data_IF_912104216686
#
_entry.id   IF_912104216686
#
_cell.length_a   1.000
_cell.length_b   1.000
_cell.length_c   1.000
_cell.angle_alpha   90.00
_cell.angle_beta   90.00
_cell.angle_gamma   90.00
#
_symmetry.space_group_name_H-M   'P 1'
#
loop_
_entity.id
_entity.type
_entity.pdbx_description
1 polymer ?
#
# COMPACT_ATOMS: atom_id res chain seq x y z
N UNK A 1 -29.54 -22.33 -1.06
CA UNK A 1 -29.28 -22.87 -1.26
C UNK A 1 -27.69 -23.96 0.07
N UNK A 2 -27.82 -24.42 1.00
CA UNK A 2 -27.01 -24.22 2.21
C UNK A 2 -25.40 -25.42 1.45
N UNK A 3 -24.53 -24.58 1.26
CA UNK A 3 -23.01 -25.06 0.77
C UNK A 3 -22.62 -25.87 1.90
N UNK A 4 -22.70 -27.83 1.56
CA UNK A 4 -22.52 -28.57 2.79
C UNK A 4 -21.35 -27.91 3.00
N UNK A 5 -20.65 -27.88 4.62
CA UNK A 5 -19.44 -27.49 4.53
C UNK A 5 -18.14 -28.35 4.24
N UNK A 6 -17.11 -27.38 4.47
CA UNK A 6 -15.75 -28.54 3.74
C UNK A 6 -15.52 -29.33 4.36
N UNK A 7 -15.50 -29.31 5.61
CA UNK A 7 -15.37 -30.70 6.79
C UNK A 7 -16.68 -31.94 6.11
N UNK A 8 -17.65 -32.09 5.33
CA UNK A 8 -18.14 -32.84 4.80
C UNK A 8 -17.57 -33.75 3.62
N UNK A 9 -16.67 -32.71 3.04
CA UNK A 9 -16.13 -33.35 1.54
C UNK A 9 -14.64 -33.64 2.08
N UNK A 10 -13.88 -33.81 3.00
CA UNK A 10 -12.84 -34.58 3.93
C UNK A 10 -13.50 -35.51 4.48
N UNK A 11 -14.60 -35.98 5.12
CA UNK A 11 -15.11 -36.96 5.41
C UNK A 11 -15.65 -38.21 4.10
N UNK A 12 -16.54 -37.17 3.36
CA UNK A 12 -16.98 -37.88 2.08
C UNK A 12 -16.22 -38.63 1.00
N UNK A 13 -15.76 -37.90 0.72
CA UNK A 13 -14.33 -38.12 -0.12
C UNK A 13 -13.08 -39.69 0.11
N UNK A 14 -12.97 -39.70 1.43
CA UNK A 14 -12.69 -41.09 2.09
C UNK A 14 -13.49 -42.51 1.78
N UNK A 15 -14.73 -41.94 1.89
CA UNK A 15 -15.50 -42.88 2.36
C UNK A 15 -15.75 -43.48 0.61
N UNK A 16 -16.06 -42.24 -0.11
CA UNK A 16 -16.57 -42.67 -1.68
C UNK A 16 -15.55 -42.87 -2.06
N UNK A 17 -14.27 -43.09 -1.80
CA UNK A 17 -12.59 -43.47 -2.26
C UNK A 17 -12.80 -45.19 -1.83
N UNK A 18 -13.11 -45.26 -0.84
CA UNK A 18 -13.37 -46.75 0.16
C UNK A 18 -14.41 -47.69 -0.59
N UNK A 19 -15.47 -46.86 -1.06
CA UNK A 19 -16.79 -47.41 -1.46
C UNK A 19 -16.51 -48.13 -2.70
N UNK A 20 -15.85 -46.72 -3.57
CA UNK A 20 -15.28 -47.13 -4.93
C UNK A 20 -14.16 -48.14 -5.29
N UNK A 21 -13.12 -48.15 -3.99
CA UNK A 21 -12.17 -49.46 -4.04
C UNK A 21 -12.45 -51.03 -4.01
N UNK A 22 -13.81 -50.61 -2.82
CA UNK A 22 -14.41 -51.86 -2.45
C UNK A 22 -15.62 -52.38 -3.85
N UNK A 23 -15.92 -51.48 -4.59
CA UNK A 23 -16.34 -51.73 -5.38
C UNK A 23 -15.73 -52.48 -6.99
N UNK A 24 -14.43 -51.89 -7.27
CA UNK A 24 -13.66 -52.04 -8.31
C UNK A 24 -12.91 -53.62 -7.56
N UNK A 25 -12.88 -53.77 -6.27
CA UNK A 25 -11.75 -55.34 -5.75
C UNK A 25 -12.66 -56.70 -6.01
N UNK A 26 -14.26 -55.98 -6.38
CA UNK A 26 -15.23 -57.11 -6.00
C UNK A 26 -15.73 -57.22 -7.25
N UNK A 27 -15.70 -56.36 -8.90
CA UNK A 27 -16.44 -55.94 -9.93
C UNK A 27 -15.74 -55.94 -11.19
N UNK A 28 -14.39 -56.47 -10.88
CA UNK A 28 -12.72 -56.94 -11.79
C UNK A 28 -11.72 -57.21 -10.93
N UNK A 29 -12.06 -58.39 -10.61
CA UNK A 29 -10.77 -59.41 -9.80
C UNK A 29 -9.43 -59.61 -10.95
N UNK A 30 -9.93 -59.77 -12.15
CA UNK A 30 -8.59 -59.96 -13.24
C UNK A 30 -8.04 -58.37 -13.69
N UNK A 31 -8.52 -57.05 -13.38
CA UNK A 31 -8.34 -55.66 -14.13
C UNK A 31 -6.66 -55.57 -12.73
N UNK A 32 -5.69 -56.47 -13.63
CA UNK A 32 -4.33 -55.69 -12.48
C UNK A 32 -3.47 -54.64 -13.74
N UNK A 33 -3.73 -53.60 -13.16
CA UNK A 33 -3.26 -52.24 -13.48
C UNK A 33 -1.77 -52.83 -13.91
N UNK A 34 -0.87 -52.22 -14.80
CA UNK A 34 0.17 -52.54 -15.36
C UNK A 34 1.50 -51.95 -14.62
N UNK A 35 1.08 -51.17 -13.29
CA UNK A 35 1.84 -50.94 -12.59
C UNK A 35 2.47 -51.77 -11.41
N UNK A 36 1.35 -53.05 -11.33
CA UNK A 36 1.87 -53.65 -10.41
C UNK A 36 2.49 -55.14 -10.85
N UNK A 37 3.16 -55.06 -11.86
CA UNK A 37 4.03 -56.01 -13.00
C UNK A 37 5.71 -56.05 -12.16
N UNK A 38 6.12 -54.69 -11.47
CA UNK A 38 7.56 -54.75 -10.90
C UNK A 38 7.52 -55.47 -9.74
N UNK A 39 6.27 -55.97 -9.21
CA UNK A 39 6.32 -57.01 -7.64
C UNK A 39 5.49 -58.82 -7.81
N UNK A 40 6.54 -59.09 -8.88
CA UNK A 40 5.90 -60.71 -8.64
C UNK A 40 7.75 -61.50 -8.87
N UNK A 41 8.36 -61.47 -8.13
CA UNK A 41 9.43 -62.13 -7.37
C UNK A 41 9.23 -62.20 -5.72
N UNK A 42 8.69 -63.75 -5.65
CA UNK A 42 8.63 -63.96 -4.01
C UNK A 42 7.19 -64.11 -3.55
N UNK A 43 6.75 -65.80 -3.47
CA UNK A 43 6.86 -66.54 -2.12
C UNK A 43 5.36 -65.86 -1.75
N UNK A 44 4.23 -66.63 -2.16
CA UNK A 44 2.56 -66.47 -1.69
C UNK A 44 2.97 -66.80 -0.33
N UNK A 45 2.22 -65.74 1.14
CA UNK A 45 2.69 -65.48 1.87
C UNK A 45 1.98 -64.25 2.60
N UNK A 46 0.99 -64.00 2.87
CA UNK A 46 -0.04 -63.44 3.77
C UNK A 46 -0.31 -61.70 2.65
N UNK A 47 -1.45 -61.53 2.48
CA UNK A 47 -1.54 -60.11 1.81
C UNK A 47 -1.35 -58.96 3.12
N UNK A 48 -0.44 -58.44 3.09
CA UNK A 48 -0.17 -57.89 4.15
C UNK A 48 -0.89 -56.39 4.31
N UNK A 49 -1.54 -56.14 5.41
CA UNK A 49 -2.47 -54.84 5.48
C UNK A 49 -1.74 -53.80 5.04
N UNK A 50 -0.40 -53.57 4.94
CA UNK A 50 0.44 -52.55 4.83
C UNK A 50 0.63 -51.62 3.26
N UNK A 51 0.37 -53.30 2.30
CA UNK A 51 0.07 -53.11 0.85
C UNK A 51 -1.22 -52.87 0.35
N UNK A 52 -2.76 -52.59 1.21
CA UNK A 52 -3.66 -52.32 0.73
C UNK A 52 -3.15 -50.83 1.75
N UNK A 53 -2.98 -50.33 2.05
CA UNK A 53 -3.21 -49.05 2.69
C UNK A 53 -2.19 -48.55 2.05
N UNK A 54 -0.88 -48.91 1.85
CA UNK A 54 -0.16 -48.28 0.65
C UNK A 54 -0.67 -47.99 -0.57
N UNK A 55 -1.44 -48.71 -1.38
CA UNK A 55 -1.78 -48.65 -2.46
C UNK A 55 -3.67 -47.60 -2.03
N UNK A 56 -3.96 -47.51 -1.32
CA UNK A 56 -5.00 -46.68 -0.98
C UNK A 56 -4.49 -45.39 -0.79
N UNK A 57 -3.20 -45.06 -0.21
CA UNK A 57 -2.63 -43.79 -0.31
C UNK A 57 -2.02 -43.21 -1.59
N UNK A 58 -1.50 -44.10 -2.41
CA UNK A 58 -1.42 -43.44 -3.43
C UNK A 58 -2.92 -43.10 -4.54
N UNK A 59 -3.87 -43.89 -4.36
CA UNK A 59 -5.18 -43.67 -4.83
C UNK A 59 -5.29 -42.59 -4.36
N UNK A 60 -5.50 -41.91 -3.06
CA UNK A 60 -5.92 -40.77 -3.07
C UNK A 60 -4.91 -39.48 -3.10
N UNK A 61 -4.01 -39.40 -2.61
CA UNK A 61 -3.27 -38.53 -3.55
C UNK A 61 -3.21 -38.16 -4.59
N UNK A 62 -3.19 -38.90 -5.75
CA UNK A 62 -3.28 -38.78 -7.37
C UNK A 62 -4.43 -38.39 -7.86
N UNK A 63 -5.56 -38.91 -7.00
CA UNK A 63 -7.01 -38.19 -7.14
C UNK A 63 -6.76 -36.62 -6.47
N UNK A 64 -6.33 -36.33 -5.51
CA UNK A 64 -5.96 -34.99 -4.93
C UNK A 64 -5.66 -34.09 -6.05
N UNK A 65 -4.40 -34.82 -6.78
CA UNK A 65 -3.30 -34.36 -7.80
C UNK A 65 -4.15 -33.71 -8.90
N UNK A 66 -5.36 -35.14 -9.39
CA UNK A 66 -5.72 -34.51 -10.23
C UNK A 66 -7.23 -33.51 -10.45
N UNK A 67 -7.84 -33.08 -8.97
CA UNK A 67 -8.62 -32.58 -8.56
C UNK A 67 -7.85 -31.02 -8.63
N UNK A 68 -6.59 -30.86 -8.25
CA UNK A 68 -5.96 -29.38 -8.30
C UNK A 68 -5.61 -29.58 -9.57
N UNK A 69 -5.11 -30.21 -10.32
CA UNK A 69 -5.14 -29.67 -11.95
C UNK A 69 -6.19 -29.29 -12.83
N UNK A 70 -6.99 -29.85 -12.17
CA UNK A 70 -8.56 -30.33 -13.27
C UNK A 70 -9.20 -28.37 -12.91
N UNK A 71 -8.42 -27.44 -12.46
CA UNK A 71 -8.76 -26.34 -12.45
C UNK A 71 -10.26 -25.75 -11.80
N UNK A 72 -10.90 -26.88 -11.10
CA UNK A 72 -11.81 -26.87 -10.38
C UNK A 72 -11.74 -25.78 -9.23
N UNK A 73 -10.29 -25.55 -8.53
CA UNK A 73 -10.22 -24.51 -7.65
C UNK A 73 -9.55 -23.48 -8.33
N UNK A 74 -9.73 -22.78 -9.32
CA UNK A 74 -9.67 -21.47 -9.69
C UNK A 74 -9.62 -20.22 -8.23
N UNK A 75 -8.54 -19.87 -8.17
CA UNK A 75 -8.88 -18.71 -6.90
C UNK A 75 -9.74 -17.88 -7.12
N UNK A 76 -10.79 -17.08 -6.06
CA UNK A 76 -11.72 -15.96 -6.19
C UNK A 76 -11.05 -14.92 -6.84
N UNK A 77 -10.97 -14.16 -7.72
CA UNK A 77 -10.39 -12.90 -7.83
C UNK A 77 -10.91 -12.17 -6.58
N UNK A 78 -9.77 -11.95 -6.01
CA UNK A 78 -9.87 -10.76 -5.04
C UNK A 78 -9.71 -9.47 -5.58
N UNK A 79 -11.07 -8.56 -5.46
CA UNK A 79 -10.51 -7.13 -6.32
C UNK A 79 -10.17 -5.98 -4.82
N UNK A 80 -8.77 -5.98 -4.57
CA UNK A 80 -8.55 -4.73 -3.22
C UNK A 80 -8.36 -3.02 -3.84
N UNK A 81 -9.26 -2.32 -3.59
CA UNK A 81 -9.24 -1.19 -3.42
C UNK A 81 -7.95 -0.47 -2.25
N UNK A 82 -7.00 -0.59 -3.50
CA UNK A 82 -5.95 0.51 -2.45
C UNK A 82 -5.97 1.99 -2.85
N UNK A 83 -6.17 2.52 -1.72
CA UNK A 83 -6.33 3.66 -1.61
C UNK A 83 -4.93 3.81 -1.78
N UNK A 84 -4.31 5.15 -2.49
CA UNK A 84 -3.06 5.73 -2.34
C UNK A 84 -3.62 7.12 -1.03
N UNK A 85 -2.74 6.93 -0.21
CA UNK A 85 -3.21 7.99 0.79
C UNK A 85 -2.40 9.62 0.27
N UNK A 86 -2.40 10.69 0.09
CA UNK A 86 -1.79 11.52 -0.14
C UNK A 86 -0.67 12.06 1.16
N UNK A 87 0.30 13.22 0.29
CA UNK A 87 1.16 13.58 0.88
C UNK A 87 0.74 14.90 0.74
N UNK A 88 0.36 15.71 1.74
CA UNK A 88 -0.06 17.05 2.21
C UNK A 88 0.22 18.30 2.99
N UNK A 89 1.04 19.21 1.92
CA UNK A 89 1.88 19.89 2.23
C UNK A 89 1.01 21.29 2.56
N UNK A 90 0.98 21.62 4.14
CA UNK A 90 0.32 22.94 4.34
C UNK A 90 1.56 24.15 4.20
N UNK A 91 1.69 24.92 3.63
CA UNK A 91 2.39 26.47 3.53
C UNK A 91 1.70 27.18 4.26
N UNK A 92 2.18 27.99 4.93
CA UNK A 92 0.86 28.68 6.02
C UNK A 92 2.45 30.03 6.28
N UNK A 93 1.64 31.31 5.75
CA UNK A 93 2.15 32.65 6.14
C UNK A 93 2.40 33.06 7.35
N UNK A 94 3.28 33.05 8.07
CA UNK A 94 3.62 33.52 9.68
C UNK A 94 3.64 35.05 9.94
N UNK A 95 3.47 36.05 8.29
CA UNK A 95 3.69 37.77 8.67
C UNK A 95 3.09 37.95 9.80
N UNK A 96 3.80 39.22 10.27
CA UNK A 96 2.97 39.95 11.27
C UNK A 96 1.37 39.69 11.35
N UNK A 97 0.78 40.35 9.62
CA UNK A 97 -0.54 40.62 9.74
C UNK A 97 -1.29 39.59 9.65
N UNK A 98 -0.76 38.27 9.75
CA UNK A 98 -1.30 36.70 9.74
C UNK A 98 -1.88 36.89 11.18
N UNK A 99 -1.33 37.26 11.93
CA UNK A 99 -1.40 36.86 13.85
C UNK A 99 -2.24 36.74 14.12
N UNK A 100 -3.21 37.35 14.31
CA UNK A 100 -4.70 37.03 14.43
C UNK A 100 -5.65 35.90 13.84
N UNK A 101 -5.13 35.36 12.58
CA UNK A 101 -5.55 34.25 12.03
C UNK A 101 -5.06 33.00 12.40
N UNK A 102 -3.73 32.85 12.66
CA UNK A 102 -2.76 31.91 12.73
C UNK A 102 -3.53 30.54 13.93
N UNK A 103 -4.11 31.47 14.94
CA UNK A 103 -4.79 30.59 16.07
C UNK A 103 -5.87 29.60 15.44
N UNK A 104 -6.86 30.56 14.97
CA UNK A 104 -7.72 29.98 14.06
C UNK A 104 -7.54 29.13 12.86
N UNK A 105 -6.80 29.32 12.07
CA UNK A 105 -5.88 28.21 11.00
C UNK A 105 -5.00 27.29 11.73
N UNK A 106 -4.94 27.48 12.98
CA UNK A 106 -4.48 26.27 13.70
C UNK A 106 -4.84 25.38 14.04
N UNK A 107 -6.16 25.74 14.58
CA UNK A 107 -7.63 24.86 14.94
C UNK A 107 -8.09 24.13 14.04
N UNK A 108 -8.49 24.62 13.05
CA UNK A 108 -8.72 24.04 11.99
C UNK A 108 -8.27 23.11 10.84
N UNK A 109 -6.96 23.07 10.44
CA UNK A 109 -5.61 22.74 10.11
C UNK A 109 -5.26 21.36 10.63
N UNK A 110 -5.27 21.38 12.15
CA UNK A 110 -6.03 20.20 13.00
C UNK A 110 -6.72 19.86 12.89
N UNK A 111 -7.89 20.16 12.97
CA UNK A 111 -8.70 18.82 12.39
C UNK A 111 -8.87 18.76 11.50
N UNK A 112 -8.83 19.51 10.25
CA UNK A 112 -8.60 18.75 9.28
C UNK A 112 -7.83 17.50 8.84
N UNK A 113 -6.96 17.69 9.55
CA UNK A 113 -5.62 16.44 9.49
C UNK A 113 -5.97 15.42 10.46
N UNK A 114 -6.84 15.56 11.28
CA UNK A 114 -7.36 15.01 12.35
C UNK A 114 -8.61 13.73 11.68
N UNK A 115 -9.02 14.67 10.87
CA UNK A 115 -10.04 13.98 9.90
C UNK A 115 -9.39 13.05 8.12
N UNK A 116 -8.01 13.35 8.48
CA UNK A 116 -7.29 12.92 7.33
C UNK A 116 -6.01 12.31 7.72
N UNK A 117 -6.49 11.19 8.62
CA UNK A 117 -5.31 10.32 9.72
C UNK A 117 -4.53 9.43 8.71
N UNK A 118 -5.00 9.14 7.68
CA UNK A 118 -4.08 8.06 6.96
C UNK A 118 -2.80 8.81 6.14
N UNK A 119 -3.59 10.27 5.10
CA UNK A 119 -2.33 11.22 4.72
C UNK A 119 -1.20 11.61 5.26
N UNK A 120 -0.31 11.24 4.72
CA UNK A 120 1.02 12.37 5.25
C UNK A 120 0.98 13.79 5.38
N UNK A 121 1.05 14.64 6.33
CA UNK A 121 1.74 15.97 6.34
C UNK A 121 2.48 16.32 6.77
N UNK A 122 3.24 17.67 5.74
CA UNK A 122 4.15 18.24 5.85
C UNK A 122 3.50 19.67 6.29
N UNK A 123 4.18 20.61 6.79
CA UNK A 123 3.79 22.04 7.30
C UNK A 123 5.37 22.73 6.53
N UNK A 124 4.95 23.90 5.83
CA UNK A 124 6.13 25.25 5.40
C UNK A 124 5.48 26.07 5.93
N UNK A 125 6.20 26.73 6.56
CA UNK A 125 6.84 27.94 7.24
C UNK A 125 7.11 29.38 6.76
N UNK A 126 6.55 30.51 6.81
CA UNK A 126 7.61 31.51 5.93
C UNK A 126 7.20 32.69 6.79
N UNK A 127 8.06 33.65 6.78
CA UNK A 127 7.93 34.87 7.33
C UNK A 127 8.67 35.80 6.86
N UNK A 128 8.59 37.22 7.11
CA UNK A 128 9.06 38.19 6.88
C UNK A 128 10.89 37.91 7.11
N UNK A 129 11.17 37.11 7.89
CA UNK A 129 12.82 36.33 8.34
C UNK A 129 13.04 35.35 8.15
N UNK A 130 12.18 34.43 7.93
CA UNK A 130 12.92 33.01 7.64
C UNK A 130 11.77 32.18 7.17
N UNK A 131 12.78 30.85 6.88
CA UNK A 131 11.41 29.91 6.50
C UNK A 131 11.73 28.34 6.93
N UNK A 132 10.85 27.54 7.40
CA UNK A 132 11.13 26.63 8.22
C UNK A 132 10.28 25.76 7.61
N UNK A 133 10.36 24.30 7.48
CA UNK A 133 9.73 23.31 7.29
C UNK A 133 9.12 22.15 8.55
N UNK A 134 8.77 21.21 8.43
CA UNK A 134 8.61 20.01 9.33
C UNK A 134 7.53 19.61 8.54
N UNK A 135 7.95 17.95 8.80
CA UNK A 135 6.64 16.40 7.96
C UNK A 135 7.80 15.45 9.35
N UNK A 136 6.01 15.08 9.23
CA UNK A 136 6.30 13.54 10.00
C UNK A 136 5.47 13.70 11.05
N UNK A 137 5.49 14.59 11.35
CA UNK A 137 4.96 14.99 13.42
C UNK A 137 3.85 14.60 12.81
N UNK A 138 2.92 15.05 14.14
CA UNK A 138 1.75 15.13 14.58
C UNK A 138 0.73 16.10 13.89
N UNK A 139 -0.35 16.13 13.55
CA UNK A 139 -1.13 17.54 13.08
C UNK A 139 -0.89 18.34 14.08
N UNK A 140 -0.70 18.13 15.62
CA UNK A 140 -0.61 19.24 16.38
C UNK A 140 0.62 19.93 16.78
N UNK A 141 1.56 19.27 16.25
CA UNK A 141 2.91 19.40 16.45
C UNK A 141 3.40 20.25 15.13
N UNK A 142 2.58 20.13 13.84
CA UNK A 142 2.62 21.07 12.38
C UNK A 142 1.81 22.50 12.90
N UNK A 143 0.95 22.01 13.52
CA UNK A 143 -0.32 23.35 13.43
C UNK A 143 0.26 24.82 14.62
N UNK A 144 1.13 23.96 15.04
CA UNK A 144 1.57 25.01 16.77
C UNK A 144 2.36 25.70 16.24
N UNK A 145 3.15 25.74 15.27
CA UNK A 145 4.53 25.86 15.19
C UNK A 145 4.59 27.53 15.06
N UNK A 146 5.41 28.12 15.89
CA UNK A 146 5.22 29.39 16.62
C UNK A 146 6.27 30.43 15.75
N UNK A 147 6.35 31.85 16.17
CA UNK A 147 7.41 32.36 15.38
C UNK A 147 8.61 32.59 15.67
N UNK A 148 8.79 32.29 17.07
CA UNK A 148 9.98 31.71 18.38
C UNK A 148 10.48 30.54 17.17
N UNK A 149 9.74 29.53 17.29
CA UNK A 149 10.57 28.34 16.67
C UNK A 149 11.08 28.46 15.07
N UNK A 150 10.46 29.58 14.72
CA UNK A 150 10.69 29.81 13.05
C UNK A 150 12.32 30.47 13.14
N UNK A 151 12.14 31.56 13.98
CA UNK A 151 13.75 32.26 14.72
C UNK A 151 14.46 31.11 15.16
N UNK A 152 14.18 29.95 16.09
CA UNK A 152 14.94 29.43 16.37
C UNK A 152 15.55 27.99 15.59
N UNK A 153 14.37 28.04 14.82
CA UNK A 153 15.10 26.81 13.53
C UNK A 153 16.36 27.36 13.24
N UNK A 154 17.38 26.89 13.39
CA UNK A 154 19.23 27.19 12.56
C UNK A 154 19.06 26.20 11.31
N UNK A 155 17.91 26.31 10.10
CA UNK A 155 17.92 26.26 9.24
C UNK A 155 17.38 27.19 8.63
N UNK A 156 17.97 28.46 9.03
CA UNK A 156 17.37 29.69 7.74
C UNK A 156 18.09 29.52 6.50
N UNK A 157 17.51 29.22 5.04
CA UNK A 157 18.17 28.37 3.73
C UNK A 157 18.18 30.13 3.44
N UNK A 158 19.74 30.60 2.90
CA UNK A 158 19.80 31.66 2.58
C UNK A 158 18.74 32.61 1.83
N UNK A 159 17.68 32.48 1.58
CA UNK A 159 16.68 32.86 0.56
C UNK A 159 16.10 33.77 1.97
N UNK A 160 16.82 34.80 2.65
CA UNK A 160 16.18 35.76 3.67
C UNK A 160 14.81 36.08 3.53
N UNK A 161 13.99 36.69 4.44
CA UNK A 161 12.63 36.78 4.59
C UNK A 161 11.94 38.05 4.09
N UNK A 162 10.72 37.62 3.63
CA UNK A 162 9.59 38.59 3.38
C UNK A 162 8.43 37.94 2.98
N UNK A 163 7.36 38.42 2.93
CA UNK A 163 5.97 37.54 3.06
C UNK A 163 6.02 37.02 1.13
N UNK A 164 7.08 36.30 0.91
CA UNK A 164 7.09 35.92 -0.55
C UNK A 164 6.70 34.54 -0.43
N UNK A 165 5.20 33.97 -0.92
CA UNK A 165 4.37 33.23 -0.56
C UNK A 165 5.11 31.68 -2.30
N UNK A 166 5.86 32.93 -2.91
CA UNK A 166 6.63 32.09 -4.10
C UNK A 166 7.66 31.21 -3.25
N UNK A 167 8.14 31.52 -2.04
CA UNK A 167 9.26 30.81 -1.37
C UNK A 167 8.52 29.41 -0.60
N UNK A 168 7.78 30.02 -0.27
CA UNK A 168 6.48 28.46 0.22
C UNK A 168 6.52 27.49 -0.61
N UNK A 169 6.14 27.96 -1.50
CA UNK A 169 5.78 27.48 -2.79
C UNK A 169 6.50 26.33 -3.11
N UNK A 170 8.03 26.75 -3.44
CA UNK A 170 9.54 26.60 -4.16
C UNK A 170 9.40 25.38 -2.19
N UNK A 171 10.07 25.39 -1.89
CA UNK A 171 10.03 24.74 -0.45
C UNK A 171 8.84 23.45 -0.72
N UNK A 172 7.71 23.46 -0.77
CA UNK A 172 6.74 22.59 -0.84
C UNK A 172 7.21 21.84 -2.12
N UNK A 173 7.65 22.61 -3.33
CA UNK A 173 7.87 21.49 -4.56
C UNK A 173 9.55 20.58 -4.30
N UNK A 174 10.33 21.28 -3.72
CA UNK A 174 11.43 20.60 -3.17
C UNK A 174 10.98 19.41 -2.31
N UNK A 175 9.86 19.70 -1.07
CA UNK A 175 9.15 18.57 -0.50
C UNK A 175 8.89 17.29 -1.05
N UNK A 176 8.08 18.25 -1.97
CA UNK A 176 7.23 16.76 -2.97
C UNK A 176 8.24 16.13 -3.77
N UNK A 177 9.21 16.63 -4.17
CA UNK A 177 9.76 16.23 -5.79
C UNK A 177 11.13 15.15 -4.44
N UNK A 178 11.49 14.95 -3.09
CA UNK A 178 12.22 14.28 -2.21
C UNK A 178 10.98 13.17 -1.67
N UNK A 179 10.25 13.42 -1.42
CA UNK A 179 9.37 12.65 -1.43
C UNK A 179 8.80 11.42 -2.30
N UNK A 180 8.31 11.67 -3.54
CA UNK A 180 7.85 10.87 -4.77
C UNK A 180 9.39 10.22 -5.42
N UNK A 181 10.39 10.71 -4.96
CA UNK A 181 11.34 9.75 -5.31
C UNK A 181 11.71 9.50 -7.09
N UNK A 182 11.51 10.36 -7.65
CA UNK A 182 11.24 10.35 -8.81
C UNK A 182 12.31 10.93 -9.79
N UNK A 183 12.93 11.73 -9.37
CA UNK A 183 14.10 13.07 -9.22
C UNK A 183 14.97 12.17 -8.63
N UNK A 184 16.09 12.35 -9.22
CA UNK A 184 17.90 12.41 -8.54
C UNK A 184 18.07 13.09 -7.81
N UNK A 185 18.69 13.67 -7.26
CA UNK A 185 18.99 14.87 -6.11
C UNK A 185 19.89 15.76 -6.97
N UNK A 186 20.58 15.33 -7.94
CA UNK A 186 21.21 16.57 -9.08
C UNK A 186 20.03 16.87 -9.68
N UNK A 187 19.05 16.20 -10.76
CA UNK A 187 18.46 16.82 -11.40
C UNK A 187 17.21 17.76 -10.38
N UNK A 188 17.11 17.04 -9.05
CA UNK A 188 16.56 18.05 -8.62
C UNK A 188 16.69 19.37 -7.73
N UNK A 189 17.64 19.59 -7.55
CA UNK A 189 18.89 20.48 -7.56
C UNK A 189 18.84 21.62 -8.73
N UNK A 190 18.86 20.79 -10.19
CA UNK A 190 19.00 22.08 -11.06
C UNK A 190 17.99 22.71 -11.54
N UNK A 191 16.40 21.59 -11.52
CA UNK A 191 15.20 22.23 -11.40
C UNK A 191 14.81 23.25 -10.29
N UNK A 192 15.66 23.01 -9.28
CA UNK A 192 15.31 24.13 -8.04
C UNK A 192 15.48 25.23 -7.99
N UNK A 193 17.13 25.32 -8.59
CA UNK A 193 18.03 26.32 -9.12
C UNK A 193 17.37 26.98 -10.02
N UNK A 194 17.26 26.36 -11.28
CA UNK A 194 16.31 27.12 -12.48
C UNK A 194 15.27 28.24 -12.39
N UNK A 195 14.19 27.30 -11.12
CA UNK A 195 13.38 28.46 -10.84
C UNK A 195 13.75 29.54 -10.02
N UNK A 196 14.62 29.29 -8.90
CA UNK A 196 15.87 30.59 -8.13
C UNK A 196 16.28 31.79 -9.06
N UNK A 197 16.63 31.16 -10.32
CA UNK A 197 17.36 32.24 -11.48
C UNK A 197 15.78 32.65 -12.71
N UNK A 198 14.24 32.54 -11.67
CA UNK A 198 13.43 33.22 -12.79
C UNK A 198 13.28 32.25 -14.07
N UNK A 199 13.96 30.91 -14.13
CA UNK A 199 13.85 30.51 -15.68
C UNK A 199 12.69 29.25 -15.69
N UNK A 200 12.29 29.06 -16.69
CA UNK A 200 11.30 27.74 -15.99
C UNK A 200 12.20 26.36 -16.84
N UNK A 201 12.12 25.21 -15.94
CA UNK A 201 13.11 24.36 -16.18
C UNK A 201 12.62 23.22 -17.24
N UNK A 202 13.13 22.40 -17.95
CA UNK A 202 12.57 21.73 -18.86
C UNK A 202 12.23 20.31 -17.91
N UNK A 203 10.68 19.84 -18.24
CA UNK A 203 10.62 18.66 -17.68
C UNK A 203 10.29 17.73 -18.60
N UNK A 204 10.66 16.41 -18.45
CA UNK A 204 10.81 15.45 -19.14
C UNK A 204 9.68 14.65 -19.20
N UNK A 205 9.10 14.51 -20.83
CA UNK A 205 7.68 14.18 -20.99
C UNK A 205 7.32 12.61 -19.68
N UNK A 206 8.51 11.61 -19.77
CA UNK A 206 8.43 11.02 -18.86
C UNK A 206 8.00 10.92 -17.73
N UNK A 207 8.12 12.28 -16.85
CA UNK A 207 8.58 12.48 -15.53
C UNK A 207 6.66 13.30 -15.31
N UNK A 208 6.52 13.79 -16.52
CA UNK A 208 5.04 14.44 -16.18
C UNK A 208 3.78 13.89 -16.26
N UNK A 209 2.73 14.96 -14.80
CA UNK A 209 2.34 13.89 -14.24
C UNK A 209 2.33 12.95 -12.68
N UNK A 210 3.85 12.64 -12.43
CA UNK A 210 4.37 11.65 -12.09
C UNK A 210 4.09 11.62 -10.63
N UNK A 211 3.70 12.50 -10.26
CA UNK A 211 3.15 13.03 -8.36
C UNK A 211 1.81 13.18 -8.25
N UNK A 212 0.90 12.14 -8.95
CA UNK A 212 -0.18 12.27 -8.73
C UNK A 212 -0.67 11.73 -7.34
N UNK A 213 -1.09 12.69 -6.34
CA UNK A 213 -1.28 11.99 -4.94
C UNK A 213 -0.72 13.16 -4.05
N UNK A 214 -0.42 14.62 -4.50
CA UNK A 214 0.78 15.03 -4.15
C UNK A 214 -0.31 16.96 -4.02
N UNK A 215 -0.62 17.05 -2.44
CA UNK A 215 -1.59 18.49 -2.55
C UNK A 215 -1.24 19.66 -1.63
N UNK A 216 -1.10 20.83 -2.12
CA UNK A 216 -0.30 21.84 -1.78
C UNK A 216 -1.52 22.91 -1.06
N UNK A 217 -1.45 23.14 0.18
CA UNK A 217 -2.37 24.46 0.90
C UNK A 217 -2.07 25.67 0.88
N UNK A 218 -2.19 26.48 0.85
CA UNK A 218 -1.02 27.97 0.90
C UNK A 218 -2.16 28.52 1.79
N UNK A 219 -1.80 29.08 2.77
CA UNK A 219 -2.43 29.71 3.34
C UNK A 219 -1.93 31.82 3.94
N UNK A 220 -2.37 32.45 3.30
CA UNK A 220 -1.38 33.90 2.83
C UNK A 220 -2.68 35.27 2.89
N UNK A 221 -2.44 36.12 3.49
CA UNK A 221 -2.91 37.09 3.25
C UNK A 221 -2.02 38.06 2.03
N UNK A 222 -1.20 37.86 1.71
CA UNK A 222 0.22 38.20 0.85
C UNK A 222 -0.50 38.41 -0.59
N UNK A 223 -0.36 40.22 -1.06
CA UNK A 223 -0.60 40.25 -2.42
C UNK A 223 0.24 39.36 -3.81
N UNK A 224 0.93 38.64 -3.31
CA UNK A 224 1.73 37.88 -4.20
C UNK A 224 3.04 38.89 -5.06
N UNK A 225 3.34 39.41 -4.62
CA UNK A 225 4.58 40.21 -5.32
C UNK A 225 5.29 39.46 -5.90
N UNK A 226 5.63 39.35 -7.45
CA UNK A 226 6.62 38.99 -7.94
C UNK A 226 7.55 39.32 -7.18
N UNK A 227 8.86 38.70 -6.55
CA UNK A 227 9.35 39.10 -6.07
C UNK A 227 11.19 39.25 -6.87
N UNK A 228 12.15 39.83 -6.08
CA UNK A 228 13.48 40.14 -6.88
C UNK A 228 14.19 38.24 -6.96
N UNK A 229 13.43 37.58 -5.91
CA UNK A 229 14.10 35.97 -6.20
C UNK A 229 13.00 34.68 -6.68
N UNK A 230 12.22 34.98 -7.20
CA UNK A 230 10.65 33.89 -7.22
C UNK A 230 9.54 34.38 -7.97
N UNK A 231 9.15 33.92 -9.09
CA UNK A 231 7.71 33.94 -9.52
C UNK A 231 7.05 33.02 -8.96
N UNK A 232 6.52 33.24 -8.37
CA UNK A 232 4.91 32.33 -7.99
C UNK A 232 4.34 31.23 -9.39
N UNK A 233 4.11 32.19 -9.92
CA UNK A 233 3.18 31.06 -11.37
C UNK A 233 4.21 30.56 -11.99
N UNK A 234 5.65 30.70 -12.07
CA UNK A 234 6.33 29.64 -12.59
C UNK A 234 6.56 27.85 -11.53
N UNK A 235 6.54 28.39 -10.44
CA UNK A 235 6.51 27.09 -9.19
C UNK A 235 5.10 26.62 -9.40
N UNK A 236 4.12 26.98 -9.45
CA UNK A 236 2.08 26.59 -10.17
C UNK A 236 2.70 25.57 -11.45
N UNK A 237 3.43 26.43 -12.32
CA UNK A 237 3.37 25.51 -13.95
C UNK A 237 4.25 24.80 -13.41
N UNK A 238 5.03 24.52 -12.89
CA UNK A 238 5.84 22.91 -12.32
C UNK A 238 5.46 21.96 -11.78
N UNK A 239 4.50 22.96 -10.63
CA UNK A 239 3.36 21.83 -9.80
C UNK A 239 2.27 20.91 -10.87
N UNK A 240 2.05 21.63 -12.08
CA UNK A 240 1.03 21.44 -12.66
C UNK A 240 1.57 20.54 -13.49
N UNK A 241 2.43 20.75 -14.67
CA UNK A 241 3.37 19.74 -14.70
C UNK A 241 3.78 18.33 -14.27
N UNK A 242 3.68 18.25 -13.16
CA UNK A 242 4.20 17.53 -11.92
C UNK A 242 2.96 16.21 -11.65
N UNK A 243 1.54 17.03 -11.99
CA UNK A 243 0.66 16.59 -11.64
C UNK A 243 0.30 17.08 -10.03
N UNK A 244 0.91 17.63 -9.26
CA UNK A 244 0.45 18.52 -7.96
C UNK A 244 -0.54 18.98 -7.92
N UNK A 245 -1.32 19.35 -6.75
CA UNK A 245 -2.83 20.03 -6.78
C UNK A 245 -2.31 21.14 -6.02
N UNK A 246 -2.80 22.09 -6.39
CA UNK A 246 -2.73 23.26 -5.45
C UNK A 246 -4.18 24.69 -4.63
N UNK A 247 -4.47 24.45 -3.60
CA UNK A 247 -5.47 25.23 -3.03
C UNK A 247 -4.92 26.51 -1.98
N UNK A 248 -5.18 27.64 -2.44
CA UNK A 248 -5.35 28.77 -1.91
C UNK A 248 -6.31 29.25 -1.04
N UNK A 249 -5.95 29.81 0.45
CA UNK A 249 -6.39 30.72 1.22
C UNK A 249 -6.30 31.87 1.70
N UNK A 250 -6.83 32.78 0.80
CA UNK A 250 -6.29 34.03 0.50
C UNK A 250 -7.43 35.09 1.47
N UNK A 251 -6.54 35.49 2.49
CA UNK A 251 -7.36 36.56 3.08
C UNK A 251 -6.69 38.05 2.58
N UNK A 252 -6.76 38.49 1.32
CA UNK A 252 -6.88 39.53 1.00
C UNK A 252 -7.60 39.47 -0.01
N UNK A 253 -7.82 40.85 -0.42
CA UNK A 253 -8.85 41.35 -1.64
C UNK A 253 -8.35 41.60 -2.75
N UNK A 254 -6.91 41.57 -2.72
CA UNK A 254 -5.95 41.73 -3.69
C UNK A 254 -5.47 40.63 -4.12
N UNK A 255 -5.91 39.70 -5.37
CA UNK A 255 -4.96 39.03 -5.80
C UNK A 255 -4.51 39.44 -7.58
N UNK A 256 -3.07 38.97 -7.79
CA UNK A 256 -3.30 38.83 -9.23
C UNK A 256 -4.06 38.00 -9.85
N UNK A 257 -4.79 38.17 -10.99
CA UNK A 257 -5.14 37.21 -12.08
C UNK A 257 -4.43 35.91 -12.72
N UNK A 258 -3.42 36.27 -12.30
CA UNK A 258 -1.84 35.43 -13.46
C UNK A 258 -1.97 34.11 -12.21
N UNK A 259 -1.42 34.70 -10.80
CA UNK A 259 -1.35 33.32 -9.44
C UNK A 259 -2.96 32.96 -9.69
N UNK A 260 -3.80 33.60 -9.41
CA UNK A 260 -5.50 32.88 -9.04
C UNK A 260 -5.47 31.86 -10.31
N UNK A 261 -5.10 32.28 -11.93
CA UNK A 261 -5.49 31.21 -12.85
C UNK A 261 -4.29 30.32 -12.85
N UNK A 262 -2.99 30.69 -12.34
CA UNK A 262 -2.14 29.29 -12.45
C UNK A 262 -2.50 27.95 -11.31
N UNK A 263 -2.99 28.87 -10.17
CA UNK A 263 -3.63 27.79 -9.14
C UNK A 263 -5.02 26.70 -9.77
N UNK A 264 -5.99 27.47 -10.53
CA UNK A 264 -6.43 26.55 -10.62
C UNK A 264 -5.75 25.56 -12.23
N UNK A 265 -5.18 26.23 -12.82
CA UNK A 265 -4.66 25.10 -13.78
C UNK A 265 -3.98 23.84 -12.90
N UNK A 266 -3.73 24.10 -11.75
CA UNK A 266 -3.34 23.12 -11.19
C UNK A 266 -4.16 21.63 -10.93
N UNK A 267 -5.47 22.14 -10.87
CA UNK A 267 -6.88 21.95 -10.73
C UNK A 267 -7.32 21.80 -9.30
N UNK A 268 -6.27 22.71 -9.11
CA UNK A 268 -6.85 23.57 -7.55
C UNK A 268 -7.78 24.20 -7.61
N UNK A 269 -8.05 24.92 -6.54
CA UNK A 269 -8.95 26.10 -6.41
C UNK A 269 -8.14 27.25 -5.10
N UNK A 270 -9.05 28.58 -5.22
CA UNK A 270 -8.77 29.49 -4.80
C UNK A 270 -9.96 29.78 -3.91
N UNK A 271 -9.57 30.04 -2.79
CA UNK A 271 -10.66 30.59 -1.28
C UNK A 271 -10.18 31.61 -1.05
N UNK A 272 -10.97 32.95 -1.20
CA UNK A 272 -11.55 34.25 -0.41
C UNK A 272 -11.99 34.13 0.82
N UNK A 273 -10.98 34.45 2.11
CA UNK A 273 -12.14 34.76 3.13
C UNK A 273 -12.17 35.93 3.74
N UNK A 274 -13.00 36.65 3.65
CA UNK A 274 -13.30 38.21 4.43
C UNK A 274 -12.34 38.81 5.04
N UNK A 275 -11.13 39.45 5.41
CA UNK A 275 -10.75 39.61 6.52
C UNK A 275 -11.46 40.56 7.48
N UNK A 276 -12.74 41.18 7.30
CA UNK A 276 -13.61 41.69 8.60
C UNK A 276 -13.99 40.37 8.76
N UNK A 277 -14.32 39.01 8.96
CA UNK A 277 -14.29 38.00 9.74
C UNK A 277 -13.65 37.93 11.01
N UNK A 278 -12.48 38.37 11.03
CA UNK A 278 -11.03 38.33 12.45
C UNK A 278 -12.14 38.77 13.31
N UNK A 279 -12.77 39.96 13.30
CA UNK A 279 -13.59 40.37 14.39
C UNK A 279 -15.07 39.60 14.76
N UNK A 280 -15.46 38.61 13.93
CA UNK A 280 -16.12 37.40 14.14
C UNK A 280 -16.01 35.97 14.12
N UNK A 281 -15.26 36.16 15.39
CA UNK A 281 -14.82 34.42 15.46
C UNK A 281 -15.35 33.41 15.05
N UNK A 282 -16.63 33.13 15.20
CA UNK A 282 -17.61 31.58 14.91
C UNK A 282 -17.83 31.93 13.55
N UNK A 283 -17.98 33.13 12.98
CA UNK A 283 -18.15 32.98 10.90
C UNK A 283 -17.13 32.38 10.75
N UNK A 284 -16.00 33.23 10.82
CA UNK A 284 -14.57 32.74 10.27
C UNK A 284 -14.31 31.37 10.53
N UNK A 285 -14.43 30.62 11.75
CA UNK A 285 -14.44 29.25 11.84
C UNK A 285 -15.56 28.59 11.36
N UNK A 286 -16.34 28.93 10.92
CA UNK A 286 -17.67 28.17 10.06
C UNK A 286 -17.32 27.75 8.62
N UNK A 287 -16.13 29.11 8.19
CA UNK A 287 -15.95 29.49 6.58
C UNK A 287 -14.86 28.57 6.47
N UNK A 288 -13.70 28.69 7.50
CA UNK A 288 -12.63 28.11 7.46
C UNK A 288 -12.87 26.43 7.40
N UNK A 289 -13.86 26.09 8.83
CA UNK A 289 -14.10 24.55 8.02
C UNK A 289 -14.69 24.19 6.73
N UNK A 290 -15.73 25.12 6.29
CA UNK A 290 -16.28 25.02 5.07
C UNK A 290 -15.27 24.51 3.81
N UNK A 291 -14.29 25.42 3.71
CA UNK A 291 -13.06 25.03 2.92
C UNK A 291 -12.51 23.83 3.24
N UNK A 292 -11.66 23.58 4.57
CA UNK A 292 -11.20 22.29 4.43
C UNK A 292 -12.11 21.33 4.46
N UNK A 293 -13.52 21.26 4.32
CA UNK A 293 -14.39 20.35 4.57
C UNK A 293 -14.47 19.83 2.97
N UNK A 294 -14.33 21.02 1.87
CA UNK A 294 -14.41 20.85 0.47
C UNK A 294 -12.94 20.34 -0.26
N UNK A 295 -12.04 20.74 0.43
CA UNK A 295 -10.96 19.82 -0.19
C UNK A 295 -10.70 18.41 0.21
N UNK A 296 -11.82 18.30 1.71
CA UNK A 296 -11.60 16.96 2.54
C UNK A 296 -12.03 15.74 1.50
N UNK A 297 -12.82 16.56 0.94
CA UNK A 297 -14.03 15.48 -0.34
C UNK A 297 -13.03 14.81 -1.21
N UNK A 298 -11.79 15.60 -1.74
CA UNK A 298 -11.16 15.09 -2.64
C UNK A 298 -10.40 13.43 -2.64
N UNK A 299 -11.44 12.83 -3.16
CA UNK A 299 -11.67 11.49 -3.49
C UNK A 299 -9.74 11.28 -4.08
N UNK A 300 -8.88 9.90 -3.49
CA UNK A 300 -7.77 9.66 -4.01
C UNK A 300 -7.81 9.37 -5.24
N UNK A 301 -6.72 10.10 -6.32
CA UNK A 301 -7.18 9.97 -7.88
C UNK A 301 -6.79 8.68 -8.73
N UNK A 302 -6.60 7.63 -7.75
CA UNK A 302 -6.15 6.26 -8.46
C UNK A 302 -6.45 5.24 -6.78
N UNK A 303 -8.02 4.67 -6.82
CA UNK A 303 -8.47 3.51 -6.40
C UNK A 303 -7.75 2.57 -7.26
N UNK A 304 -6.38 2.22 -7.53
CA UNK A 304 -6.07 1.60 -7.84
C UNK A 304 -6.98 -0.37 -7.50
N UNK A 305 -7.62 -0.86 -8.47
CA UNK A 305 -7.96 -2.27 -7.87
C UNK A 305 -6.74 -3.54 -8.68
N UNK A 306 -6.39 -3.36 -7.68
CA UNK A 306 -5.57 -4.62 -7.76
C UNK A 306 -6.29 -6.12 -7.92
N UNK A 307 -6.28 -6.71 -8.79
CA UNK A 307 -6.53 -7.84 -9.13
C UNK A 307 -5.63 -8.96 -8.71
N UNK A 308 -6.12 -9.97 -7.60
CA UNK A 308 -5.11 -10.73 -7.56
C UNK A 308 -5.95 -12.13 -7.40
N UNK A 309 -5.45 -13.62 -7.95
CA UNK A 309 -5.71 -14.46 -7.73
C UNK A 309 -5.02 -14.84 -6.22
N UNK A 310 -5.97 -14.70 -5.01
CA UNK A 310 -5.61 -15.57 -3.80
C UNK A 310 -6.38 -17.13 -3.94
N UNK A 311 -5.14 -17.70 -3.80
CA UNK A 311 -4.96 -19.17 -3.61
C UNK A 311 -6.50 -19.18 -2.16
N UNK A 312 -7.53 -19.86 -2.50
CA UNK A 312 -8.68 -20.26 -1.40
C UNK A 312 -7.26 -20.95 -0.12
N UNK A 313 -7.53 -20.74 1.26
CA UNK A 313 -7.23 -21.47 2.48
C UNK A 313 -7.09 -23.18 1.94
N UNK A 314 -8.12 -23.21 1.47
CA UNK A 314 -8.54 -24.69 1.18
C UNK A 314 -7.44 -25.03 0.10
N UNK A 315 -6.72 -24.44 -0.86
CA UNK A 315 -5.98 -25.27 -1.68
C UNK A 315 -4.08 -25.13 -0.73
N UNK A 316 -3.99 -24.49 0.00
CA UNK A 316 -2.96 -24.72 1.34
C UNK A 316 -2.89 -25.33 2.27
N UNK A 317 -3.98 -25.80 2.32
CA UNK A 317 -4.68 -27.28 3.76
C UNK A 317 -4.74 -28.40 2.81
N UNK A 318 -4.95 -28.42 1.25
CA UNK A 318 -5.17 -29.59 0.43
C UNK A 318 -3.70 -29.99 0.28
N UNK A 319 -2.62 -28.58 0.10
CA UNK A 319 -0.97 -28.82 -0.26
C UNK A 319 -0.28 -29.68 1.00
N UNK A 320 -0.70 -28.99 2.29
CA UNK A 320 -0.22 -29.60 3.40
C UNK A 320 -0.84 -31.14 3.58
N UNK A 321 -1.87 -31.24 3.96
CA UNK A 321 -2.52 -32.54 3.63
C UNK A 321 -1.81 -34.09 2.78
N UNK A 322 -1.37 -33.57 1.36
CA UNK A 322 -0.63 -34.33 0.20
C UNK A 322 1.09 -33.99 0.91
N UNK A 323 1.38 -33.48 1.13
CA UNK A 323 2.92 -33.46 1.97
C UNK A 323 2.54 -34.24 3.05
N UNK A 324 1.73 -34.21 3.86
CA UNK A 324 1.79 -35.36 5.22
C UNK A 324 1.60 -36.48 4.53
N UNK A 325 0.52 -37.15 3.53
CA UNK A 325 0.09 -38.60 3.03
C UNK A 325 1.61 -38.79 2.22
N UNK A 326 2.43 -37.90 1.82
CA UNK A 326 3.30 -38.33 1.10
C UNK A 326 4.36 -38.70 2.36
N UNK A 327 4.65 -38.32 3.08
CA UNK A 327 5.60 -38.30 4.70
C UNK A 327 5.34 -39.76 4.72
N UNK A 328 3.89 -40.35 5.38
CA UNK A 328 3.18 -41.10 5.82
C UNK A 328 3.55 -42.01 5.26
N UNK A 329 3.50 -42.30 3.54
CA UNK A 329 3.86 -43.50 2.54
C UNK A 329 5.43 -43.65 2.59
N UNK A 330 6.36 -42.11 2.96
CA UNK A 330 7.85 -43.15 2.91
C UNK A 330 7.87 -43.79 4.49
N UNK A 331 6.96 -43.10 5.62
CA UNK A 331 7.36 -43.98 6.91
C UNK A 331 7.09 -45.09 6.64
N UNK A 332 5.61 -45.54 6.25
CA UNK A 332 5.02 -47.09 6.13
C UNK A 332 6.13 -47.60 5.13
N UNK A 333 7.22 -47.16 4.35
CA UNK A 333 8.07 -48.08 3.78
C UNK A 333 8.79 -48.54 4.36
N UNK A 334 9.60 -47.61 4.91
CA UNK A 334 10.31 -47.73 5.98
C UNK A 334 10.25 -48.71 7.06
N UNK A 335 9.63 -48.89 7.93
CA UNK A 335 8.51 -49.58 8.68
C UNK A 335 8.31 -50.91 8.45
N UNK A 336 7.80 -51.38 7.53
CA UNK A 336 7.62 -52.72 6.57
C UNK A 336 9.51 -53.34 6.00
N UNK A 337 10.32 -52.13 5.62
CA UNK A 337 11.64 -52.76 5.48
C UNK A 337 12.51 -53.04 6.47
N UNK A 338 12.01 -52.27 7.93
CA UNK A 338 12.40 -52.06 8.91
C UNK A 338 12.23 -53.78 9.77
N UNK A 339 10.69 -53.91 9.63
CA UNK A 339 10.02 -55.22 10.17
C UNK A 339 11.20 -56.75 8.94
N UNK A 340 10.86 -56.12 7.69
CA UNK A 340 11.40 -57.69 6.74
C UNK A 340 12.78 -57.91 7.10
N UNK A 341 13.75 -56.93 7.50
CA UNK A 341 15.08 -57.16 8.03
C UNK A 341 15.40 -57.66 9.53
N UNK A 342 14.38 -57.16 10.17
CA UNK A 342 14.38 -57.53 11.67
C UNK A 342 13.59 -59.82 11.60
N UNK A 343 12.60 -59.96 11.03
CA UNK A 343 12.88 -60.96 10.75
C UNK A 343 13.77 -61.95 10.38
N UNK A 344 14.18 -61.15 9.04
CA UNK A 344 15.47 -62.02 8.58
C UNK A 344 16.33 -61.97 9.37
N UNK A 345 16.75 -61.27 10.47
CA UNK A 345 17.90 -61.47 11.48
C UNK A 345 17.58 -62.21 12.40
N UNK A 346 16.31 -62.62 12.91
CA UNK A 346 15.74 -63.82 13.88
C UNK A 346 15.86 -64.80 13.33
N UNK A 347 15.37 -65.20 11.93
CA UNK A 347 15.75 -66.53 11.32
C UNK A 347 16.77 -67.07 11.57
N UNK A 348 18.25 -66.07 11.37
CA UNK A 348 19.40 -66.65 11.03
C UNK A 348 19.57 -67.10 12.59
N UNK A 349 19.43 -66.37 13.35
CA UNK A 349 19.79 -66.78 15.01
C UNK A 349 19.16 -68.65 15.80
N UNK A 350 17.63 -68.67 14.52
CA UNK A 350 17.24 -70.26 14.81
C UNK A 350 17.59 -70.90 13.97
N UNK A 351 18.70 -71.11 13.22
CA UNK A 351 19.36 -72.40 12.46
C UNK A 351 20.77 -73.02 12.48
N UNK A 352 21.32 -72.64 14.00
CA UNK A 352 22.67 -73.33 13.74
C UNK A 352 22.37 -73.84 15.41
N UNK A 353 21.60 -74.86 15.49
CA UNK A 353 21.56 -76.04 16.46
C UNK A 353 21.04 -77.29 15.17
N UNK A 354 22.07 -78.14 14.38
CA UNK A 354 21.27 -79.25 13.74
C UNK A 354 22.57 -79.69 12.70
N UNK A 355 23.63 -79.40 13.02
CA UNK A 355 24.28 -80.90 12.61
C UNK A 355 25.38 -80.88 13.21
#
# INVERSE_FOLDING_TARGET
>A
MGFLRPWFLLVFIPVLGIALWMFWVKALPEFHWPLAGVVRAGGAGKKSFFRHLRNFFIAFTGTLLVLLFSGLFKGEVASYTKIKNYVIVLVQDRSGSMGQLLDFLGKVSESFMNLRRQDRFCGVYFSDTAVSTLCGESAKVITKVTNEDLNKSFSATSLGGGTEVGVGLLMSLEIILKEAGIYEQTERDILLNTLERKKMPEINEGKRNSHSGFIVIAETDADFPNSERIYPVQVLTVMRELGIRTYFMIFTKNSPDAVIRAVRDTGGKEYFIDPALVSKPALLEKELQSVFADIGTLNPLEASIISGIRPRTFVRELGAGIMLFSALYAFMFLAEEFIWRFRKTRNRKGGSTGE
#
